data_IF_301185614120
#
_entry.id   IF_301185614120
#
_cell.length_a   1.000
_cell.length_b   1.000
_cell.length_c   1.000
_cell.angle_alpha   90.00
_cell.angle_beta   90.00
_cell.angle_gamma   90.00
#
_symmetry.space_group_name_H-M   'P 1'
#
loop_
_entity.id
_entity.type
_entity.pdbx_description
1 polymer ?
#
# COMPACT_ATOMS: atom_id res chain seq x y z
N UNK A 1 -59.82 67.73 -13.26
CA UNK A 1 -59.03 68.36 -12.32
C UNK A 1 -59.10 68.30 -10.84
N UNK A 2 -58.80 68.59 -9.65
CA UNK A 2 -58.64 68.61 -8.46
C UNK A 2 -58.55 66.97 -7.86
N UNK A 3 -57.25 67.53 -7.41
CA UNK A 3 -57.37 66.38 -5.86
C UNK A 3 -58.26 66.82 -4.81
N UNK A 4 -58.81 66.06 -3.67
CA UNK A 4 -58.44 66.22 -2.65
C UNK A 4 -58.82 64.57 -1.61
N UNK A 5 -57.96 65.08 -0.93
CA UNK A 5 -57.40 63.84 0.54
C UNK A 5 -58.73 64.09 1.12
N UNK A 6 -59.20 62.99 2.07
CA UNK A 6 -59.51 62.80 3.17
C UNK A 6 -60.39 62.15 3.59
N UNK A 7 -60.80 60.73 4.89
CA UNK A 7 -59.92 60.31 5.73
C UNK A 7 -61.01 59.05 6.56
N UNK A 8 -60.13 58.13 7.16
CA UNK A 8 -60.60 57.16 8.16
C UNK A 8 -61.96 56.44 7.84
N UNK A 9 -61.59 55.12 7.79
CA UNK A 9 -62.42 54.12 8.49
C UNK A 9 -62.18 52.60 8.72
N UNK A 10 -60.66 51.92 8.52
CA UNK A 10 -61.05 50.97 10.27
C UNK A 10 -61.30 49.43 9.66
N UNK A 11 -59.92 48.56 9.59
CA UNK A 11 -60.24 47.29 9.09
C UNK A 11 -59.18 46.68 9.98
N UNK A 12 -59.69 45.63 10.95
CA UNK A 12 -59.18 45.08 12.08
C UNK A 12 -57.56 44.04 11.18
N UNK A 13 -56.63 43.88 11.85
CA UNK A 13 -55.43 42.97 12.25
C UNK A 13 -55.60 41.24 12.56
N UNK A 14 -55.28 41.16 11.47
CA UNK A 14 -55.26 39.23 11.47
C UNK A 14 -54.06 38.93 11.56
N UNK A 15 -53.22 38.74 12.37
CA UNK A 15 -52.19 38.17 12.26
C UNK A 15 -51.78 36.75 11.81
N UNK A 16 -51.38 36.69 10.70
CA UNK A 16 -51.46 34.67 10.83
C UNK A 16 -49.55 34.52 10.99
N UNK A 17 -49.42 33.96 11.68
CA UNK A 17 -47.99 33.24 11.94
C UNK A 17 -47.57 32.15 11.35
N UNK A 18 -47.30 32.41 10.04
CA UNK A 18 -46.13 31.42 9.50
C UNK A 18 -45.18 31.30 9.82
N UNK A 19 -44.91 29.89 10.55
CA UNK A 19 -43.93 29.22 11.35
C UNK A 19 -43.20 28.51 9.57
N UNK A 20 -42.47 28.98 9.46
CA UNK A 20 -41.33 28.63 8.56
C UNK A 20 -40.26 27.56 9.01
N UNK A 21 -40.94 26.33 9.02
CA UNK A 21 -39.47 25.46 9.61
C UNK A 21 -38.33 24.92 8.40
N UNK A 22 -37.12 25.91 9.14
CA UNK A 22 -36.02 25.90 8.20
C UNK A 22 -35.46 24.35 8.46
N UNK A 23 -35.71 23.34 7.18
CA UNK A 23 -35.43 21.91 7.58
C UNK A 23 -33.62 22.46 7.27
N UNK A 24 -32.91 22.16 8.18
CA UNK A 24 -31.42 22.27 8.32
C UNK A 24 -31.25 20.32 7.75
N UNK A 25 -31.31 20.48 6.22
CA UNK A 25 -30.41 18.73 5.96
C UNK A 25 -29.15 18.60 6.31
N UNK A 26 -29.10 17.79 7.80
CA UNK A 26 -27.74 17.41 7.99
C UNK A 26 -27.63 16.49 6.69
N UNK A 27 -26.57 16.90 6.06
CA UNK A 27 -25.69 15.91 4.96
C UNK A 27 -24.93 14.71 5.55
N UNK A 28 -25.75 13.69 6.11
CA UNK A 28 -24.45 12.65 6.43
C UNK A 28 -23.70 12.67 5.47
N UNK A 29 -22.44 13.02 5.39
CA UNK A 29 -21.22 12.46 5.05
C UNK A 29 -21.37 10.75 4.64
N UNK A 30 -21.42 10.10 3.43
CA UNK A 30 -21.63 8.66 3.95
C UNK A 30 -19.93 8.70 3.99
N UNK A 31 -19.48 7.76 5.16
CA UNK A 31 -18.09 7.35 5.06
C UNK A 31 -18.03 6.47 4.14
N UNK A 32 -16.93 6.62 2.89
CA UNK A 32 -17.01 5.83 2.03
C UNK A 32 -16.82 4.38 2.48
N UNK A 33 -17.02 3.12 2.13
CA UNK A 33 -17.09 2.06 2.79
C UNK A 33 -15.57 1.77 2.18
N UNK A 34 -14.68 1.35 2.99
CA UNK A 34 -13.67 0.94 2.72
C UNK A 34 -13.30 0.00 2.00
N UNK A 35 -12.80 -0.61 0.57
CA UNK A 35 -13.11 -1.64 0.13
C UNK A 35 -11.89 -2.75 0.43
N UNK A 36 -11.93 -3.22 1.63
CA UNK A 36 -10.98 -4.17 1.63
C UNK A 36 -11.00 -5.61 1.22
N UNK A 37 -9.92 -6.13 0.48
CA UNK A 37 -9.24 -7.30 -0.02
C UNK A 37 -8.06 -7.89 0.73
N UNK A 38 -9.02 -9.17 1.38
CA UNK A 38 -8.72 -9.51 2.17
C UNK A 38 -7.65 -10.50 1.42
N UNK A 39 -5.88 -11.35 1.31
CA UNK A 39 -5.07 -11.88 1.28
C UNK A 39 -4.32 -12.31 2.49
N UNK A 40 -4.78 -14.08 2.46
CA UNK A 40 -4.40 -14.77 3.69
C UNK A 40 -2.78 -15.70 3.16
N UNK A 41 -2.09 -15.86 3.45
CA UNK A 41 -0.52 -15.97 3.41
C UNK A 41 -0.51 -17.34 4.18
N UNK A 42 -0.01 -18.26 3.74
CA UNK A 42 0.68 -19.21 4.43
C UNK A 42 2.07 -19.83 3.62
N UNK A 43 2.31 -20.91 3.96
CA UNK A 43 3.77 -21.29 3.32
C UNK A 43 3.41 -21.91 1.86
N UNK A 44 4.22 -21.17 1.21
CA UNK A 44 4.18 -21.02 -0.42
C UNK A 44 2.59 -20.50 -0.87
N UNK A 45 2.06 -19.88 -0.03
CA UNK A 45 0.48 -20.37 -0.83
C UNK A 45 -0.84 -18.98 -0.69
N UNK A 46 -1.40 -18.66 -1.14
CA UNK A 46 -2.25 -17.36 -1.31
C UNK A 46 -3.59 -17.91 -1.21
N UNK A 47 -4.25 -17.18 -0.29
CA UNK A 47 -6.00 -17.58 -0.29
C UNK A 47 -6.32 -15.98 -0.34
N UNK A 48 -6.59 -15.49 -1.51
CA UNK A 48 -7.39 -14.03 -2.31
C UNK A 48 -8.68 -14.41 -3.37
N UNK A 49 -9.09 -13.50 -3.36
CA UNK A 49 -10.57 -13.72 -4.10
C UNK A 49 -9.21 -13.82 -6.12
N UNK A 50 -10.61 -14.34 -6.57
CA UNK A 50 -9.70 -14.40 -8.13
C UNK A 50 -9.89 -13.48 -8.66
N UNK A 51 -11.15 -12.52 -8.11
CA UNK A 51 -12.03 -11.23 -8.92
C UNK A 51 -12.08 -10.16 -8.05
N UNK A 52 -11.39 -9.15 -8.30
CA UNK A 52 -12.03 -7.65 -7.81
C UNK A 52 -12.50 -6.63 -8.18
N UNK A 53 -13.67 -6.02 -7.90
CA UNK A 53 -13.80 -4.71 -8.82
C UNK A 53 -12.49 -3.16 -9.23
N UNK A 54 -12.13 -2.99 -9.72
CA UNK A 54 -11.27 -1.95 -9.56
C UNK A 54 -11.81 -0.67 -9.04
N UNK A 55 -10.90 0.05 -8.93
CA UNK A 55 -10.84 1.27 -7.78
C UNK A 55 -9.64 1.19 -6.79
N UNK A 56 -9.88 2.31 -6.02
CA UNK A 56 -8.61 2.62 -4.35
C UNK A 56 -9.26 1.32 -3.87
N UNK A 57 -7.98 0.29 -3.78
CA UNK A 57 -8.54 -0.77 -2.77
C UNK A 57 -7.63 -0.68 -1.68
N UNK A 58 -7.95 -1.32 -0.39
CA UNK A 58 -7.00 -1.58 0.82
C UNK A 58 -7.12 -3.20 0.85
N UNK A 59 -5.36 -3.45 0.37
CA UNK A 59 -5.35 -4.71 0.65
C UNK A 59 -4.97 -5.19 2.13
N UNK A 60 -5.24 -6.15 3.12
CA UNK A 60 -4.59 -6.50 3.47
C UNK A 60 -4.17 -8.28 3.70
N UNK A 61 -2.89 -8.00 4.10
CA UNK A 61 -1.97 -9.41 4.29
C UNK A 61 -1.96 -9.58 5.76
N UNK A 62 -2.86 -10.82 5.86
CA UNK A 62 -2.25 -11.98 6.78
C UNK A 62 -1.44 -13.19 7.09
N UNK A 63 -0.93 -13.23 7.20
CA UNK A 63 0.28 -14.04 7.14
C UNK A 63 -0.03 -15.27 8.53
N UNK A 64 -0.54 -16.39 7.80
CA UNK A 64 -0.72 -17.17 9.06
C UNK A 64 0.46 -18.57 9.25
N UNK A 65 1.55 -18.32 8.85
CA UNK A 65 2.67 -19.15 8.29
C UNK A 65 3.66 -18.73 9.13
N UNK A 66 4.99 -19.37 8.85
CA UNK A 66 5.95 -19.30 9.74
C UNK A 66 6.89 -18.43 9.22
N UNK A 67 6.68 -18.39 7.93
CA UNK A 67 8.00 -17.91 7.36
C UNK A 67 7.58 -16.09 6.68
N UNK A 68 8.39 -15.24 6.49
CA UNK A 68 7.95 -13.80 6.20
C UNK A 68 7.18 -14.39 4.79
N UNK A 69 6.03 -13.34 4.29
CA UNK A 69 5.19 -13.01 3.47
C UNK A 69 4.94 -12.16 3.17
N UNK A 70 5.24 -11.65 1.57
CA UNK A 70 4.96 -10.71 1.24
C UNK A 70 3.76 -10.36 0.20
N UNK A 71 3.46 -9.79 -0.49
CA UNK A 71 2.20 -9.68 -1.18
C UNK A 71 2.26 -8.91 -2.42
N UNK A 72 3.19 -9.05 -3.85
CA UNK A 72 3.71 -8.07 -4.41
C UNK A 72 2.20 -7.90 -5.36
N UNK A 73 1.78 -6.79 -6.05
CA UNK A 73 0.64 -6.73 -6.92
C UNK A 73 1.28 -6.37 -8.32
N UNK A 74 1.29 -7.08 -9.45
CA UNK A 74 2.11 -7.14 -10.36
C UNK A 74 0.78 -7.17 -11.57
N UNK A 75 0.87 -5.55 -12.14
CA UNK A 75 -0.05 -5.61 -13.62
C UNK A 75 0.45 -6.35 -14.55
N UNK A 76 -0.06 -7.20 -15.26
CA UNK A 76 0.46 -7.63 -16.57
C UNK A 76 -0.17 -6.94 -17.96
N UNK A 77 1.24 -6.64 -18.90
CA UNK A 77 0.51 -5.60 -19.47
C UNK A 77 -0.50 -6.14 -20.71
N UNK A 78 -0.80 -5.57 -21.80
CA UNK A 78 -1.75 -5.71 -22.50
C UNK A 78 -1.67 -6.76 -23.79
N UNK A 79 -1.83 -8.15 -23.36
CA UNK A 79 -2.08 -9.38 -23.90
C UNK A 79 -0.87 -10.31 -23.44
N UNK A 80 -0.29 -9.98 -22.29
CA UNK A 80 0.45 -10.85 -21.47
C UNK A 80 -0.28 -11.49 -20.96
N UNK A 81 -0.42 -13.20 -20.97
CA UNK A 81 -0.85 -14.08 -20.34
C UNK A 81 -0.55 -14.70 -18.47
N UNK A 82 -1.15 -15.05 -17.62
CA UNK A 82 -0.54 -15.36 -16.14
C UNK A 82 0.40 -16.44 -16.71
N UNK A 83 0.33 -17.19 -17.36
CA UNK A 83 1.22 -18.47 -18.08
C UNK A 83 2.12 -18.08 -18.80
N UNK A 84 2.81 -17.14 -19.64
CA UNK A 84 3.54 -16.34 -19.95
C UNK A 84 4.37 -15.63 -18.95
N UNK A 85 3.75 -14.88 -18.20
CA UNK A 85 4.26 -14.47 -17.05
C UNK A 85 5.02 -15.30 -16.12
N UNK A 86 4.50 -16.23 -15.80
CA UNK A 86 4.92 -17.09 -14.43
C UNK A 86 5.92 -17.81 -15.17
N UNK A 87 6.25 -18.44 -16.48
CA UNK A 87 7.09 -19.12 -17.13
C UNK A 87 8.40 -18.04 -17.44
N UNK A 88 8.08 -17.00 -17.76
CA UNK A 88 8.89 -15.81 -17.78
C UNK A 88 10.04 -15.89 -16.48
N UNK A 89 8.78 -15.74 -14.96
CA UNK A 89 9.72 -15.32 -14.02
C UNK A 89 10.55 -16.16 -13.48
N UNK A 90 9.56 -17.40 -13.97
CA UNK A 90 10.69 -19.03 -12.94
C UNK A 90 11.60 -18.84 -13.76
N UNK A 91 12.27 -18.37 -15.28
CA UNK A 91 12.89 -18.66 -16.04
C UNK A 91 14.40 -17.86 -15.83
N UNK A 92 14.06 -16.38 -15.69
CA UNK A 92 14.45 -14.88 -15.48
C UNK A 92 14.69 -14.33 -14.30
N UNK A 93 13.33 -14.87 -13.51
CA UNK A 93 13.42 -13.95 -12.00
C UNK A 93 12.53 -12.62 -12.15
N UNK A 94 13.16 -11.63 -11.38
CA UNK A 94 12.57 -10.17 -11.36
C UNK A 94 12.67 -9.78 -12.30
N UNK A 95 14.04 -9.87 -13.19
CA UNK A 95 14.25 -9.26 -14.20
C UNK A 95 13.36 -9.45 -15.58
N UNK A 96 12.73 -10.58 -15.40
CA UNK A 96 11.53 -10.15 -16.51
C UNK A 96 10.35 -9.84 -16.64
N UNK A 97 10.03 -9.16 -15.28
CA UNK A 97 8.61 -7.96 -14.94
C UNK A 97 9.15 -7.08 -15.88
N UNK A 98 10.32 -6.06 -16.33
CA UNK A 98 10.30 -4.66 -17.08
C UNK A 98 9.53 -4.70 -18.47
N UNK A 99 9.72 -5.78 -18.83
CA UNK A 99 8.99 -6.18 -20.29
C UNK A 99 7.71 -6.75 -20.63
N UNK A 100 7.31 -7.02 -19.37
CA UNK A 100 5.81 -8.02 -19.07
C UNK A 100 4.61 -7.08 -18.67
N UNK A 101 5.44 -6.69 -17.09
CA UNK A 101 4.31 -6.39 -16.32
C UNK A 101 4.50 -4.95 -15.58
N UNK A 102 4.21 -3.95 -14.79
CA UNK A 102 4.23 -2.79 -13.50
C UNK A 102 3.79 -3.97 -12.84
N UNK A 103 4.76 -3.05 -11.68
CA UNK A 103 4.78 -3.25 -10.22
C UNK A 103 3.88 -1.99 -9.66
N UNK A 104 2.65 -2.35 -9.16
CA UNK A 104 1.93 -1.89 -8.54
C UNK A 104 1.54 -1.23 -6.68
N UNK A 105 2.22 -1.87 -6.01
CA UNK A 105 2.64 -1.84 -4.78
C UNK A 105 2.31 -3.35 -3.99
N UNK A 106 1.25 -3.25 -3.27
CA UNK A 106 0.77 -4.36 -2.44
C UNK A 106 1.44 -4.84 -1.12
N UNK A 107 1.43 -5.26 -0.14
CA UNK A 107 1.67 -5.57 1.26
C UNK A 107 3.24 -6.06 1.11
N UNK A 108 3.95 -5.34 2.15
CA UNK A 108 5.26 -5.19 2.76
C UNK A 108 5.57 -7.14 3.19
N UNK A 109 6.38 -7.22 3.25
CA UNK A 109 6.83 -8.35 4.33
C UNK A 109 6.50 -8.23 5.77
N UNK A 110 5.61 -8.93 6.18
CA UNK A 110 4.97 -9.91 7.22
C UNK A 110 5.46 -10.89 7.90
N UNK A 111 6.13 -10.88 9.04
CA UNK A 111 6.36 -12.03 9.87
C UNK A 111 5.51 -12.64 10.04
N UNK A 112 5.62 -14.05 10.56
CA UNK A 112 4.74 -14.97 11.03
C UNK A 112 3.79 -14.45 11.70
N UNK A 113 2.68 -15.34 11.85
CA UNK A 113 1.44 -14.43 12.63
C UNK A 113 1.34 -12.96 12.57
N UNK A 114 1.70 -12.29 11.66
CA UNK A 114 1.18 -10.88 11.51
C UNK A 114 0.09 -10.28 10.46
N UNK A 115 0.09 -8.88 10.31
CA UNK A 115 -0.78 -8.72 9.49
C UNK A 115 -0.23 -7.13 9.21
N UNK A 116 -0.81 -6.61 7.74
CA UNK A 116 -0.44 -5.20 7.34
C UNK A 116 -1.41 -4.74 5.98
N UNK A 117 -1.33 -3.36 6.14
CA UNK A 117 -2.14 -3.29 5.12
C UNK A 117 -1.59 -1.91 4.48
N UNK A 118 -1.79 -2.18 2.59
CA UNK A 118 -1.62 -0.79 1.91
C UNK A 118 -2.93 -0.33 1.10
N UNK A 119 -2.95 0.60 0.82
CA UNK A 119 -3.84 1.23 -0.05
C UNK A 119 -3.22 1.54 -1.52
N UNK A 120 -4.12 0.93 -2.69
CA UNK A 120 -3.43 0.64 -3.72
C UNK A 120 -4.67 1.33 -5.27
N UNK A 121 -4.05 1.97 -6.07
CA UNK A 121 -5.53 2.31 -7.17
C UNK A 121 -4.96 1.47 -8.17
N UNK A 122 -6.30 0.32 -8.32
CA UNK A 122 -6.28 -1.07 -9.52
C UNK A 122 -7.10 -0.25 -10.48
N UNK A 123 -6.41 -0.26 -11.83
CA UNK A 123 -7.63 -0.14 -12.91
C UNK A 123 -8.40 -1.81 -13.25
N UNK A 124 -8.96 -1.63 -14.26
CA UNK A 124 -9.39 -3.16 -15.00
C UNK A 124 -7.48 -3.78 -16.01
N UNK A 125 -7.93 -5.25 -15.78
CA UNK A 125 -6.66 -5.67 -16.16
C UNK A 125 -6.38 -7.19 -15.53
N UNK A 126 -5.55 -7.70 -15.93
CA UNK A 126 -5.00 -8.84 -15.37
C UNK A 126 -3.48 -9.00 -14.65
N UNK A 127 -3.60 -9.09 -13.61
CA UNK A 127 -2.82 -8.96 -12.20
C UNK A 127 -2.38 -10.12 -11.77
N UNK A 128 -1.19 -10.72 -10.83
CA UNK A 128 -0.31 -11.43 -10.24
C UNK A 128 -0.45 -11.25 -8.91
N UNK A 129 -0.80 -11.85 -8.12
CA UNK A 129 0.08 -12.07 -6.53
C UNK A 129 1.05 -12.38 -6.51
N UNK A 130 2.29 -12.00 -5.92
CA UNK A 130 3.36 -13.01 -5.92
C UNK A 130 4.09 -12.59 -4.87
N UNK A 131 5.07 -13.46 -3.93
CA UNK A 131 5.88 -13.63 -2.99
C UNK A 131 7.67 -13.91 -3.70
N UNK A 132 8.20 -12.38 -3.26
CA UNK A 132 9.61 -13.20 -4.06
C UNK A 132 10.70 -13.42 -2.13
N UNK A 133 10.11 -13.48 -1.11
CA UNK A 133 10.86 -13.36 -0.31
C UNK A 133 11.16 -14.53 -0.21
N UNK A 134 12.76 -14.83 -0.21
CA UNK A 134 13.41 -15.94 -0.27
C UNK A 134 13.29 -17.00 1.14
N UNK A 135 12.99 -18.35 0.43
CA UNK A 135 13.23 -19.46 2.10
C UNK A 135 14.61 -19.45 2.27
N UNK A 136 14.87 -19.86 2.97
CA UNK A 136 15.57 -20.77 3.96
C UNK A 136 17.05 -21.50 3.54
N UNK A 137 15.93 -21.77 2.05
CA UNK A 137 16.97 -22.66 0.89
C UNK A 137 17.17 -21.79 -0.19
N UNK A 138 17.23 -20.20 0.12
CA UNK A 138 17.86 -19.25 -0.70
C UNK A 138 16.31 -19.38 -2.29
N UNK A 139 15.54 -20.06 -2.63
CA UNK A 139 14.68 -19.53 -3.34
C UNK A 139 13.59 -19.32 -2.97
N UNK A 140 13.19 -18.05 -3.88
CA UNK A 140 11.91 -17.59 -3.61
C UNK A 140 10.41 -17.86 -3.23
N UNK A 141 9.60 -17.37 -2.61
CA UNK A 141 8.57 -18.25 -2.33
C UNK A 141 7.81 -18.53 -4.01
N UNK A 142 7.69 -17.41 -4.55
CA UNK A 142 7.11 -17.62 -6.61
C UNK A 142 7.70 -18.87 -6.72
N UNK A 143 8.85 -19.07 -6.59
CA UNK A 143 9.47 -20.50 -7.12
C UNK A 143 8.86 -22.10 -6.53
N UNK A 144 8.22 -21.67 -5.39
CA UNK A 144 8.07 -22.70 -4.91
C UNK A 144 6.33 -23.00 -4.76
N UNK A 145 5.42 -21.46 -5.81
CA UNK A 145 4.20 -21.99 -6.19
C UNK A 145 3.47 -21.09 -5.61
N UNK A 146 4.11 -20.14 -4.56
CA UNK A 146 3.59 -19.01 -4.07
C UNK A 146 3.19 -17.70 -5.13
N UNK A 147 2.26 -17.89 -6.20
CA UNK A 147 2.01 -16.58 -7.06
C UNK A 147 0.38 -17.11 -7.38
N UNK A 148 -0.19 -16.50 -7.24
CA UNK A 148 -2.12 -16.10 -7.90
C UNK A 148 -2.42 -15.07 -8.85
N UNK A 149 -3.42 -15.75 -9.91
CA UNK A 149 -3.48 -14.89 -10.76
C UNK A 149 -5.03 -13.74 -10.19
N UNK A 150 -5.19 -12.98 -10.00
CA UNK A 150 -6.04 -12.02 -10.02
C UNK A 150 -6.58 -10.79 -10.90
N UNK A 151 -7.78 -11.23 -11.42
CA UNK A 151 -8.62 -10.33 -12.55
C UNK A 151 -9.26 -9.11 -12.14
N UNK A 152 -9.27 -7.81 -12.05
CA UNK A 152 -9.66 -6.34 -11.94
C UNK A 152 -10.52 -5.90 -13.07
N UNK A 153 -11.98 -6.19 -12.64
CA UNK A 153 -12.78 -5.89 -13.57
C UNK A 153 -13.37 -4.25 -13.12
N UNK A 154 -14.43 -4.03 -13.93
CA UNK A 154 -15.39 -2.72 -13.90
C UNK A 154 -14.62 -1.43 -14.67
N UNK A 155 -15.46 -0.61 -13.91
CA UNK A 155 -14.72 0.26 -14.16
C UNK A 155 -13.54 1.33 -12.48
N UNK A 156 -12.82 2.21 -12.98
CA UNK A 156 -12.16 2.75 -11.99
C UNK A 156 -12.52 3.60 -11.53
N UNK A 157 -13.79 3.63 -10.50
CA UNK A 157 -13.99 5.37 -9.55
C UNK A 157 -12.74 5.23 -8.55
N UNK A 158 -11.54 6.31 -9.49
CA UNK A 158 -10.65 6.41 -7.93
C UNK A 158 -11.83 8.01 -7.03
N UNK A 159 -11.83 7.31 -5.91
CA UNK A 159 -11.97 8.30 -4.98
C UNK A 159 -11.39 9.75 -5.00
N UNK A 160 -11.49 10.75 -4.04
CA UNK A 160 -10.50 11.26 -3.40
C UNK A 160 -9.46 11.29 -3.08
N UNK A 161 -7.94 11.60 -3.44
CA UNK A 161 -7.01 11.12 -2.37
C UNK A 161 -7.23 11.06 -1.21
N UNK A 162 -6.45 10.18 -0.56
CA UNK A 162 -6.84 9.59 1.04
C UNK A 162 -6.32 10.76 1.37
N UNK A 163 -6.57 11.04 2.99
CA UNK A 163 -5.96 12.07 3.72
C UNK A 163 -4.69 10.93 4.08
N UNK A 164 -3.42 11.75 3.78
CA UNK A 164 -2.30 11.36 4.70
C UNK A 164 -1.45 12.08 5.61
N UNK A 165 -1.00 11.40 6.55
CA UNK A 165 -0.20 12.22 7.75
C UNK A 165 1.06 13.11 6.77
N UNK A 166 1.86 12.07 5.87
CA UNK A 166 2.73 12.94 4.69
C UNK A 166 2.99 12.18 3.54
N UNK A 167 3.77 12.46 2.99
CA UNK A 167 4.59 11.61 2.03
C UNK A 167 6.08 11.41 2.19
N UNK A 168 6.19 9.58 1.58
CA UNK A 168 7.66 9.29 1.63
C UNK A 168 7.91 8.83 0.19
N UNK A 169 9.02 9.73 -0.09
CA UNK A 169 9.61 9.58 -1.43
C UNK A 169 10.65 8.44 -1.69
N UNK A 170 10.51 7.65 -2.35
CA UNK A 170 11.20 6.15 -2.90
C UNK A 170 12.51 7.03 -4.27
N UNK A 171 13.39 7.33 -3.84
CA UNK A 171 14.40 7.30 -5.36
C UNK A 171 15.73 7.24 -5.53
N UNK A 172 16.31 7.03 -6.34
CA UNK A 172 17.91 6.32 -6.40
C UNK A 172 17.57 5.15 -5.47
N UNK A 173 18.69 5.31 -4.59
CA UNK A 173 19.05 4.52 -3.83
C UNK A 173 18.87 4.92 -2.07
N UNK A 174 17.61 5.97 -2.41
CA UNK A 174 17.64 6.83 -0.68
C UNK A 174 15.42 6.27 -0.56
N UNK A 175 15.44 6.75 0.76
CA UNK A 175 14.12 7.09 1.00
C UNK A 175 13.99 8.46 1.79
N UNK A 176 13.39 9.50 1.00
CA UNK A 176 13.12 10.52 1.83
C UNK A 176 11.61 10.51 2.57
N UNK A 177 12.37 10.26 3.96
CA UNK A 177 11.18 9.83 5.06
C UNK A 177 11.59 10.96 5.84
N UNK A 178 10.54 11.19 7.64
CA UNK A 178 11.49 11.73 8.33
C UNK A 178 12.16 10.82 9.44
N UNK A 179 12.92 11.03 10.24
CA UNK A 179 13.80 9.94 11.14
C UNK A 179 13.22 9.94 12.43
N UNK A 180 11.77 10.22 12.65
CA UNK A 180 10.77 10.06 13.36
C UNK A 180 9.65 10.27 13.02
N UNK A 181 8.48 9.23 13.94
CA UNK A 181 6.87 9.11 13.08
C UNK A 181 6.30 9.17 14.78
N UNK A 182 4.88 9.59 14.13
CA UNK A 182 4.58 9.32 15.30
C UNK A 182 4.16 7.59 15.87
N UNK A 183 3.96 7.40 16.74
CA UNK A 183 3.10 6.11 17.58
C UNK A 183 1.84 6.22 16.70
N UNK A 184 1.16 4.99 16.73
CA UNK A 184 -0.40 4.67 16.42
C UNK A 184 -0.59 4.59 15.00
N UNK A 185 -1.73 4.90 14.61
CA UNK A 185 -2.32 4.61 13.56
C UNK A 185 -2.43 5.82 12.52
N UNK A 186 -1.62 5.79 11.41
CA UNK A 186 -1.45 7.06 10.49
C UNK A 186 -1.49 6.32 9.02
N UNK A 187 -1.73 7.41 8.45
CA UNK A 187 -2.00 6.62 6.64
C UNK A 187 -0.23 8.15 6.18
N UNK A 188 0.11 7.03 5.52
CA UNK A 188 1.81 7.71 4.67
C UNK A 188 1.17 7.73 3.47
N UNK A 189 1.07 8.59 2.21
CA UNK A 189 1.49 8.42 0.41
C UNK A 189 3.14 8.18 0.51
N UNK A 190 2.86 7.16 -0.70
CA UNK A 190 4.31 6.66 -0.74
C UNK A 190 4.61 6.42 -2.12
N UNK A 191 5.87 7.11 -2.82
CA UNK A 191 5.91 7.70 -4.12
C UNK A 191 7.44 7.32 -4.59
N UNK A 192 6.96 6.48 -5.98
CA UNK A 192 8.57 6.17 -6.67
C UNK A 192 8.65 7.51 -7.68
N UNK A 193 9.51 8.04 -7.27
CA UNK A 193 9.98 9.11 -8.28
C UNK A 193 11.29 8.98 -8.54
N UNK A 194 11.92 7.44 -8.50
CA UNK A 194 13.48 7.34 -9.40
C UNK A 194 12.73 6.33 -10.59
N UNK A 195 14.20 5.99 -11.35
CA UNK A 195 14.53 4.97 -12.64
C UNK A 195 13.94 4.35 -12.42
N UNK A 196 13.92 3.76 -11.20
CA UNK A 196 13.91 2.15 -10.87
C UNK A 196 13.17 1.73 -10.06
N UNK A 197 12.10 0.52 -10.22
CA UNK A 197 11.01 -0.09 -9.37
C UNK A 197 12.09 -0.31 -8.01
N UNK A 198 11.06 0.57 -7.09
CA UNK A 198 11.13 0.28 -5.47
C UNK A 198 10.28 -0.23 -4.40
N UNK A 199 10.86 -0.38 -3.55
CA UNK A 199 10.10 -1.21 -2.22
C UNK A 199 10.02 -0.12 -0.83
N UNK A 200 9.47 -0.15 -0.31
CA UNK A 200 9.81 0.44 1.41
C UNK A 200 8.75 -0.63 2.35
N UNK A 201 9.95 -1.43 2.46
CA UNK A 201 9.09 -2.63 3.92
C UNK A 201 9.95 -2.09 4.92
N UNK A 202 9.44 -2.22 5.92
CA UNK A 202 9.45 -1.84 7.28
C UNK A 202 9.56 -2.79 8.66
N UNK A 203 10.72 -2.34 8.91
CA UNK A 203 11.56 -3.66 9.72
C UNK A 203 11.26 -2.97 11.15
N UNK A 204 10.86 -3.89 12.57
CA UNK A 204 11.03 -3.43 13.57
C UNK A 204 12.16 -3.65 14.38
N UNK A 205 13.05 -3.14 15.11
CA UNK A 205 14.40 -3.86 15.34
C UNK A 205 14.03 -4.02 16.83
N UNK A 206 14.26 -5.60 17.04
CA UNK A 206 14.88 -5.88 18.55
C UNK A 206 15.22 -5.04 19.42
N UNK A 207 15.02 -5.51 20.59
CA UNK A 207 15.72 -4.24 22.14
C UNK A 207 17.35 -4.55 21.65
N UNK A 208 17.62 -3.40 21.82
CA UNK A 208 18.66 -2.53 21.63
C UNK A 208 19.62 -3.65 20.47
N UNK A 209 19.40 -3.92 19.15
CA UNK A 209 19.47 -4.04 17.82
C UNK A 209 19.74 -2.55 17.33
N UNK A 210 20.61 -2.60 16.40
CA UNK A 210 20.47 -1.49 15.52
C UNK A 210 20.42 -1.31 13.70
N UNK A 211 20.69 -0.48 13.07
CA UNK A 211 21.02 -0.76 12.04
C UNK A 211 21.86 -1.74 11.00
N UNK A 212 23.11 -1.46 11.88
CA UNK A 212 24.43 -2.36 11.45
C UNK A 212 24.36 -3.90 12.02
N UNK A 213 23.95 -4.12 12.85
CA UNK A 213 23.18 -6.10 13.48
C UNK A 213 22.52 -6.11 12.24
N UNK A 214 21.59 -5.29 11.49
CA UNK A 214 20.21 -5.57 10.51
C UNK A 214 21.09 -5.95 8.98
N UNK A 215 21.91 -5.01 9.05
CA UNK A 215 22.41 -5.00 7.68
C UNK A 215 23.70 -6.11 7.78
N UNK A 216 24.44 -6.65 8.77
CA UNK A 216 25.25 -7.81 8.83
C UNK A 216 24.49 -9.18 8.78
N UNK A 217 23.40 -8.92 9.24
CA UNK A 217 22.35 -10.16 9.25
C UNK A 217 22.12 -10.41 7.87
N UNK A 218 21.73 -9.08 7.10
CA UNK A 218 21.18 -9.56 5.68
C UNK A 218 21.92 -9.58 4.56
N UNK A 219 23.34 -9.20 5.19
CA UNK A 219 24.86 -9.21 3.74
C UNK A 219 25.10 -11.26 4.23
N UNK A 220 24.22 -11.78 5.50
CA UNK A 220 24.94 -12.75 5.89
C UNK A 220 24.55 -13.64 6.79
N UNK A 221 22.48 -14.04 5.91
CA UNK A 221 21.65 -14.59 7.10
C UNK A 221 22.11 -15.66 7.82
N UNK A 222 21.84 -16.01 9.07
CA UNK A 222 22.63 -16.68 9.76
C UNK A 222 21.33 -16.61 11.26
N UNK A 223 20.77 -17.26 11.31
CA UNK A 223 20.01 -18.03 13.17
C UNK A 223 18.87 -16.80 12.27
N UNK A 224 17.70 -16.46 13.62
CA UNK A 224 16.54 -15.30 13.66
C UNK A 224 17.29 -13.87 12.93
N UNK A 225 16.47 -13.61 12.52
CA UNK A 225 16.86 -12.06 11.60
C UNK A 225 16.82 -11.26 13.28
N UNK A 226 17.82 -9.78 13.46
CA UNK A 226 17.60 -8.79 14.90
C UNK A 226 16.54 -8.32 14.57
N UNK A 227 14.99 -8.78 13.65
CA UNK A 227 13.98 -7.23 13.50
C UNK A 227 13.06 -8.35 13.68
N UNK A 228 11.94 -7.67 13.42
CA UNK A 228 10.39 -8.04 13.01
C UNK A 228 9.92 -7.61 11.50
N UNK A 229 9.69 -8.20 10.61
CA UNK A 229 9.03 -7.25 9.46
C UNK A 229 7.72 -6.91 10.25
N UNK A 230 7.20 -6.02 9.48
CA UNK A 230 6.05 -5.26 10.11
C UNK A 230 5.04 -4.72 8.92
N UNK A 231 5.38 -5.07 7.43
CA UNK A 231 4.73 -4.93 6.44
C UNK A 231 5.49 -3.52 5.68
N UNK A 232 4.89 -2.83 5.04
CA UNK A 232 5.37 -1.79 4.28
C UNK A 232 4.44 -1.86 2.83
N UNK A 233 5.24 -1.18 2.29
CA UNK A 233 4.36 -1.23 0.71
C UNK A 233 5.62 -1.93 -0.16
N UNK A 234 5.10 -3.21 -1.26
CA UNK A 234 5.89 -3.77 -1.83
C UNK A 234 6.00 -2.79 -3.47
N UNK A 235 6.77 -3.18 -4.07
CA UNK A 235 7.30 -2.74 -4.90
C UNK A 235 6.52 -1.79 -6.26
N UNK A 236 6.82 -0.44 -6.51
CA UNK A 236 6.24 0.30 -7.54
C UNK A 236 7.03 0.67 -8.36
N UNK A 237 6.67 0.36 -9.58
CA UNK A 237 7.55 1.04 -10.32
C UNK A 237 7.12 2.35 -10.96
N UNK A 238 8.55 3.18 -11.71
CA UNK A 238 8.73 4.32 -11.55
C UNK A 238 7.69 5.44 -12.25
N UNK A 239 7.34 6.66 -11.38
CA UNK A 239 6.40 7.09 -11.57
C UNK A 239 4.92 6.73 -10.79
N UNK A 240 4.56 5.60 -10.46
CA UNK A 240 4.22 5.42 -9.34
C UNK A 240 3.64 5.63 -8.09
N UNK A 241 2.84 5.30 -7.49
CA UNK A 241 2.10 5.41 -6.01
C UNK A 241 1.49 4.82 -5.07
N UNK A 242 1.47 4.39 -3.72
CA UNK A 242 0.50 3.87 -3.20
C UNK A 242 0.43 4.64 -1.58
N UNK A 243 -0.29 3.87 -1.14
CA UNK A 243 -0.41 4.24 0.56
C UNK A 243 -0.42 3.15 1.81
N UNK A 244 0.45 3.28 2.85
CA UNK A 244 0.44 2.65 3.86
C UNK A 244 -0.59 2.98 4.77
N UNK A 245 -0.58 1.85 5.55
CA UNK A 245 -1.49 2.75 6.59
C UNK A 245 -1.25 1.31 7.74
N UNK A 246 -0.37 2.85 8.38
CA UNK A 246 0.60 1.74 9.85
C UNK A 246 0.16 2.09 10.71
N UNK A 247 0.41 1.10 12.08
CA UNK A 247 -0.09 1.47 13.00
C UNK A 247 1.15 0.68 14.13
N UNK A 248 2.28 1.77 13.96
CA UNK A 248 3.64 1.51 14.81
C UNK A 248 3.37 1.52 15.88
N UNK A 249 3.77 0.66 17.10
CA UNK A 249 3.89 0.86 18.58
C UNK A 249 5.60 1.64 18.45
N UNK A 250 5.75 2.29 19.80
CA UNK A 250 7.23 2.99 19.72
C UNK A 250 8.46 1.82 19.32
N UNK A 251 9.86 2.36 18.90
CA UNK A 251 10.63 1.37 18.78
C UNK A 251 11.35 2.49 17.86
N UNK A 252 12.54 1.49 17.68
CA UNK A 252 13.67 1.53 16.82
C UNK A 252 13.44 0.70 15.63
N UNK A 253 13.30 1.39 14.31
CA UNK A 253 12.92 0.69 13.09
C UNK A 253 13.76 0.86 11.62
N UNK A 254 13.89 -0.13 10.58
CA UNK A 254 14.35 0.20 9.06
C UNK A 254 13.65 0.25 8.18
N UNK A 255 13.78 1.25 7.34
CA UNK A 255 12.68 1.37 5.92
C UNK A 255 13.87 0.65 4.96
N UNK A 256 13.71 -0.59 4.72
CA UNK A 256 14.62 -1.16 3.39
C UNK A 256 14.44 -1.53 1.67
N UNK A 257 15.07 -1.37 1.44
CA UNK A 257 14.16 -2.25 -0.02
C UNK A 257 14.99 -3.41 -0.58
N UNK A 258 14.94 -4.22 -0.91
CA UNK A 258 15.53 -5.61 -1.57
C UNK A 258 15.38 -5.85 -3.13
N UNK A 259 14.60 -4.79 -3.92
CA UNK A 259 14.39 -5.23 -5.54
C UNK A 259 15.76 -4.76 -5.82
N UNK A 260 15.77 -6.21 -6.45
CA UNK A 260 17.51 -6.14 -7.33
C UNK A 260 17.56 -5.37 -8.58
N UNK A 261 18.93 -4.32 -8.00
CA UNK A 261 19.28 -3.74 -8.94
C UNK A 261 19.69 -3.83 -10.37
N UNK A 262 19.13 -3.85 -11.98
CA UNK A 262 19.31 -4.54 -12.88
C UNK A 262 20.82 -4.73 -13.33
N UNK A 263 21.71 -3.46 -13.24
CA UNK A 263 22.40 -3.55 -13.32
C UNK A 263 23.82 -4.22 -12.97
N UNK A 264 23.88 -4.64 -11.34
CA UNK A 264 24.50 -5.44 -10.54
C UNK A 264 24.09 -6.56 -10.32
N UNK A 265 22.68 -6.93 -10.22
CA UNK A 265 22.24 -8.11 -9.36
C UNK A 265 21.78 -7.70 -7.84
N UNK A 266 22.35 -6.85 -7.38
CA UNK A 266 22.69 -6.43 -6.15
C UNK A 266 21.12 -5.49 -5.61
N UNK A 267 20.63 -5.94 -4.25
CA UNK A 267 19.67 -5.76 -3.35
C UNK A 267 19.83 -3.97 -3.27
N UNK A 268 19.08 -3.15 -3.53
CA UNK A 268 19.18 -1.41 -3.59
C UNK A 268 19.59 -1.45 -2.22
N UNK A 269 19.09 -2.31 -1.03
CA UNK A 269 19.68 -2.26 0.55
C UNK A 269 21.50 -2.43 0.30
N UNK A 270 21.78 -2.98 -0.47
CA UNK A 270 23.13 -2.98 -0.34
C UNK A 270 23.92 -1.79 -0.91
N UNK A 271 23.31 -1.47 -1.94
CA UNK A 271 23.68 0.18 -2.71
C UNK A 271 23.28 1.22 -2.00
N UNK A 272 22.71 1.28 -0.69
CA UNK A 272 22.66 2.49 0.51
C UNK A 272 20.99 2.53 0.65
N UNK A 273 19.95 1.43 0.02
CA UNK A 273 18.51 2.32 0.39
C UNK A 273 18.07 1.29 1.36
N UNK A 274 18.74 1.79 2.24
CA UNK A 274 18.37 1.36 3.70
C UNK A 274 17.97 2.46 5.19
N UNK A 275 17.16 2.79 5.93
CA UNK A 275 17.26 4.24 6.31
C UNK A 275 16.49 3.71 8.01
N UNK A 276 17.44 3.78 8.86
CA UNK A 276 16.91 3.93 10.18
C UNK A 276 16.12 4.78 10.97
N UNK A 277 15.17 4.62 11.33
CA UNK A 277 13.94 6.20 12.12
C UNK A 277 13.43 5.20 13.23
N UNK A 278 12.67 6.16 13.78
CA UNK A 278 12.12 6.16 15.35
C UNK A 278 10.98 5.98 15.68
N UNK A 279 9.78 5.09 16.11
CA UNK A 279 8.54 5.54 16.40
C UNK A 279 8.04 6.02 17.82
N UNK A 280 7.77 7.11 17.96
CA UNK A 280 7.77 7.77 19.11
C UNK A 280 6.22 8.35 19.61
#
# INVERSE_FOLDING_TARGET
MSTARNFRTGLLLLIALGVGALMLGCRTTSAEAVHVVEVGAGEFTFSAPQTIEAGRVTLRLTNYGQELHHAQLIRLNDGVSYDQFATALMEEGEAAVPAMATLVGGVGAVSGHGSADVMVDLIPGTYVIACFVPSGDGQPHFAKGMMAPLLVTGQAMLSSLPESSGTFTMADFAFDMPDSLPAGPATYRVVNAGEQPHELNLLKLAPGKTLADAQAWEAAPSGPPPYQAVGGINGISPGGEGYMHLNLPPGDYIAICNIPDPASGQAHSHLGMIKAFTVR
#
